data_IF_710499076424
#
_entry.id   IF_710499076424
#
_cell.length_a   1.000
_cell.length_b   1.000
_cell.length_c   1.000
_cell.angle_alpha   90.00
_cell.angle_beta   90.00
_cell.angle_gamma   90.00
#
_symmetry.space_group_name_H-M   'P 1'
#
loop_
_entity.id
_entity.type
_entity.pdbx_description
1 polymer ?
#
# COMPACT_ATOMS: atom_id res chain seq x y z
N UNK A 1 -8.95 20.36 -11.19
CA UNK A 1 -7.78 19.75 -10.54
C UNK A 1 -8.26 18.31 -10.16
N UNK A 2 -7.49 16.92 -10.42
CA UNK A 2 -7.98 15.64 -10.26
C UNK A 2 -8.39 15.97 -8.79
N UNK A 3 -9.48 14.74 -9.10
CA UNK A 3 -10.98 14.51 -7.72
C UNK A 3 -10.07 13.24 -6.82
N UNK A 4 -9.37 12.17 -7.78
CA UNK A 4 -8.80 11.02 -7.31
C UNK A 4 -7.72 10.02 -8.36
N UNK A 5 -6.50 9.52 -7.46
CA UNK A 5 -5.48 9.24 -8.02
C UNK A 5 -5.71 7.81 -7.51
N UNK A 6 -5.30 7.05 -8.35
CA UNK A 6 -5.58 5.59 -8.16
C UNK A 6 -4.22 4.85 -8.39
N UNK A 7 -3.66 4.41 -7.01
CA UNK A 7 -2.05 3.80 -7.04
C UNK A 7 -2.09 2.12 -6.93
N UNK A 8 -1.44 1.51 -8.19
CA UNK A 8 -1.13 0.24 -7.81
C UNK A 8 -0.17 -0.33 -8.64
N UNK A 9 0.75 -0.68 -7.65
CA UNK A 9 1.87 -1.78 -7.84
C UNK A 9 1.60 -2.30 -8.44
N UNK A 10 2.55 -3.08 -9.74
CA UNK A 10 2.53 -3.78 -10.44
C UNK A 10 3.79 -4.47 -10.70
N UNK A 11 3.53 -6.15 -10.57
CA UNK A 11 4.94 -7.10 -10.61
C UNK A 11 4.23 -8.12 -11.36
N UNK A 12 4.45 -8.78 -12.37
CA UNK A 12 4.64 -9.75 -12.72
C UNK A 12 2.72 -9.79 -12.89
N UNK A 13 1.71 -9.06 -13.74
CA UNK A 13 0.40 -8.98 -13.83
C UNK A 13 0.04 -8.88 -15.45
N UNK A 14 1.21 -9.09 -16.33
CA UNK A 14 0.86 -8.12 -17.81
C UNK A 14 -0.70 -8.80 -18.17
N UNK A 15 -1.02 -10.17 -17.67
CA UNK A 15 -2.05 -10.76 -18.34
C UNK A 15 -3.68 -10.34 -17.94
N UNK A 16 -3.73 -9.59 -16.42
CA UNK A 16 -4.76 -8.81 -15.90
C UNK A 16 -4.83 -7.72 -15.74
N UNK A 17 -3.87 -6.66 -15.98
CA UNK A 17 -3.97 -5.21 -16.03
C UNK A 17 -5.11 -4.90 -17.20
N UNK A 18 -5.19 -5.21 -18.38
CA UNK A 18 -6.10 -5.03 -18.87
C UNK A 18 -7.40 -4.86 -18.41
N UNK A 19 -8.06 -5.89 -17.86
CA UNK A 19 -8.85 -6.48 -17.59
C UNK A 19 -9.04 -5.14 -15.91
N UNK A 20 -8.52 -5.03 -15.38
CA UNK A 20 -8.33 -4.49 -13.78
C UNK A 20 -8.32 -3.14 -14.45
N UNK A 21 -7.79 -2.66 -15.16
CA UNK A 21 -8.27 -0.86 -15.25
C UNK A 21 -9.52 -0.42 -16.63
N UNK A 22 -9.89 -1.45 -17.24
CA UNK A 22 -11.32 -1.98 -17.66
C UNK A 22 -12.46 -1.41 -16.66
N UNK A 23 -12.15 -2.49 -15.47
CA UNK A 23 -13.14 -2.90 -14.32
C UNK A 23 -13.19 -1.55 -13.42
N UNK A 24 -11.95 -0.82 -13.29
CA UNK A 24 -12.06 0.59 -12.58
C UNK A 24 -12.80 1.31 -13.39
N UNK A 25 -12.40 1.59 -14.39
CA UNK A 25 -13.07 2.43 -15.83
C UNK A 25 -14.58 2.39 -15.35
N UNK A 26 -15.19 1.41 -15.78
CA UNK A 26 -16.57 1.13 -15.60
C UNK A 26 -17.17 1.65 -14.61
N UNK A 27 -16.68 1.42 -13.36
CA UNK A 27 -16.72 1.86 -12.00
C UNK A 27 -16.78 3.52 -11.37
N UNK A 28 -16.04 4.15 -12.01
CA UNK A 28 -15.61 5.52 -12.25
C UNK A 28 -16.28 6.38 -13.05
N UNK A 29 -16.32 6.16 -14.04
CA UNK A 29 -16.29 7.04 -15.53
C UNK A 29 -17.75 7.75 -15.45
N UNK A 30 -18.67 7.28 -14.50
CA UNK A 30 -19.75 7.83 -14.42
C UNK A 30 -20.07 9.40 -13.32
N UNK A 31 -19.03 8.38 -12.11
CA UNK A 31 -18.98 9.29 -10.94
C UNK A 31 -17.87 10.40 -11.59
N UNK A 32 -16.94 10.06 -12.00
CA UNK A 32 -15.68 11.16 -11.83
C UNK A 32 -15.35 11.39 -13.16
N UNK A 33 -15.70 11.26 -14.28
CA UNK A 33 -15.36 11.49 -16.05
C UNK A 33 -13.93 11.19 -15.96
N UNK A 34 -13.22 12.40 -16.45
CA UNK A 34 -12.20 12.56 -16.56
C UNK A 34 -11.39 13.19 -15.50
N UNK A 35 -12.29 13.27 -13.98
CA UNK A 35 -11.44 13.89 -12.92
C UNK A 35 -10.61 13.18 -12.04
N UNK A 36 -10.22 11.94 -13.04
CA UNK A 36 -9.47 11.11 -11.92
C UNK A 36 -8.46 10.57 -13.05
N UNK A 37 -7.12 9.81 -12.39
CA UNK A 37 -6.12 9.45 -13.27
C UNK A 37 -5.64 7.77 -11.99
N UNK A 38 -5.22 6.82 -12.93
CA UNK A 38 -4.69 5.64 -12.52
C UNK A 38 -2.83 5.54 -12.90
N UNK A 39 -2.40 5.16 -11.91
CA UNK A 39 -0.96 5.30 -11.94
C UNK A 39 -0.63 4.22 -11.97
N UNK A 40 -0.32 3.09 -12.82
CA UNK A 40 0.90 2.46 -12.52
C UNK A 40 2.07 1.95 -12.38
N UNK A 41 2.78 1.22 -11.60
CA UNK A 41 4.04 1.25 -10.83
C UNK A 41 4.83 0.07 -11.28
N UNK A 42 5.17 -0.20 -12.77
CA UNK A 42 6.16 -1.37 -12.85
C UNK A 42 7.03 -1.57 -11.76
N UNK A 43 7.10 -2.65 -10.83
CA UNK A 43 8.32 -2.35 -9.64
C UNK A 43 9.47 -3.68 -10.69
N UNK A 44 9.71 -3.32 -11.69
CA UNK A 44 10.57 -3.92 -12.45
C UNK A 44 10.86 -5.68 -12.95
N UNK A 45 8.80 -5.65 -13.33
CA UNK A 45 8.54 -7.41 -13.75
C UNK A 45 9.33 -7.74 -14.91
N UNK A 46 9.10 -9.09 -14.86
CA UNK A 46 10.05 -9.72 -15.49
C UNK A 46 8.93 -9.99 -16.71
N UNK A 47 7.92 -10.09 -16.62
CA UNK A 47 6.97 -10.78 -17.85
C UNK A 47 6.86 -9.27 -19.15
N UNK A 48 5.86 -9.22 -19.72
CA UNK A 48 5.45 -7.73 -20.43
C UNK A 48 4.25 -6.73 -19.88
N UNK A 49 4.57 -7.02 -18.34
CA UNK A 49 4.16 -5.86 -17.69
C UNK A 49 4.16 -4.67 -18.04
N UNK A 50 5.23 -3.78 -18.79
CA UNK A 50 5.61 -2.59 -18.90
C UNK A 50 4.67 -2.40 -20.36
N UNK A 51 5.43 -3.56 -20.83
CA UNK A 51 4.17 -3.32 -22.45
C UNK A 51 3.45 -3.47 -22.81
N UNK A 52 2.85 -3.95 -21.54
CA UNK A 52 1.31 -4.11 -21.36
C UNK A 52 0.79 -2.65 -21.23
N UNK A 53 1.38 -1.92 -19.88
CA UNK A 53 1.32 -0.72 -19.05
C UNK A 53 0.95 0.33 -20.34
N UNK A 54 2.18 0.46 -21.25
CA UNK A 54 2.19 1.36 -22.13
C UNK A 54 1.13 1.13 -23.24
N UNK A 55 0.73 0.15 -23.64
CA UNK A 55 -0.48 -0.01 -24.61
C UNK A 55 -1.74 0.82 -23.99
N UNK A 56 -1.98 0.57 -22.87
CA UNK A 56 -3.05 0.70 -22.23
C UNK A 56 -2.88 2.26 -21.59
N UNK A 57 -1.99 2.58 -21.76
CA UNK A 57 -1.43 4.39 -21.55
C UNK A 57 -1.66 5.10 -22.70
N UNK A 58 -1.26 4.79 -24.01
CA UNK A 58 -1.46 4.76 -25.44
C UNK A 58 -3.40 4.83 -25.30
N UNK A 59 -4.27 4.03 -24.81
CA UNK A 59 -5.27 3.82 -24.91
C UNK A 59 -6.55 4.98 -24.17
N UNK A 60 -5.93 5.25 -23.44
CA UNK A 60 -6.72 6.07 -22.22
C UNK A 60 -5.97 6.76 -21.30
N UNK A 61 -6.07 8.23 -21.79
CA UNK A 61 -5.46 9.26 -21.12
C UNK A 61 -5.37 9.76 -19.49
N UNK A 62 -6.25 8.86 -18.85
CA UNK A 62 -6.33 8.49 -17.15
C UNK A 62 -5.31 8.14 -16.32
N UNK A 63 -4.72 7.35 -17.92
CA UNK A 63 -3.49 5.84 -17.28
C UNK A 63 -1.90 6.80 -17.21
N UNK A 64 -1.61 6.86 -16.06
CA UNK A 64 -0.04 6.76 -16.29
C UNK A 64 1.11 6.21 -15.96
N UNK A 65 1.80 5.38 -16.50
CA UNK A 65 2.46 4.32 -16.27
C UNK A 65 4.19 4.59 -15.57
N UNK A 66 4.62 4.33 -15.08
CA UNK A 66 6.05 4.19 -14.45
C UNK A 66 6.61 2.96 -14.21
N UNK A 67 7.62 3.10 -15.35
CA UNK A 67 8.69 1.89 -15.02
C UNK A 67 9.84 2.06 -13.96
N UNK A 68 10.29 1.02 -13.00
CA UNK A 68 11.05 1.25 -11.86
C UNK A 68 12.45 0.21 -13.23
N UNK A 69 13.91 1.43 -12.28
CA UNK A 69 14.84 0.58 -12.79
C UNK A 69 15.42 -0.66 -12.60
N UNK A 70 14.83 -1.07 -11.14
CA UNK A 70 15.03 -2.28 -10.24
C UNK A 70 13.96 -2.31 -9.40
N UNK A 71 13.65 -3.70 -9.04
CA UNK A 71 12.83 -4.07 -7.63
C UNK A 71 13.09 -3.12 -6.68
N UNK A 72 12.15 -2.41 -6.09
CA UNK A 72 12.37 -1.66 -4.78
C UNK A 72 11.05 -2.44 -3.89
N UNK A 73 10.21 -3.44 -4.16
CA UNK A 73 8.85 -3.74 -3.56
C UNK A 73 7.97 -3.10 -3.69
N UNK A 74 7.39 -3.78 -3.06
CA UNK A 74 5.20 -3.21 -3.12
C UNK A 74 5.44 -1.90 -2.24
N UNK A 75 5.90 -1.65 -1.32
CA UNK A 75 5.61 -0.37 -0.48
C UNK A 75 6.49 0.78 -1.57
N UNK A 76 7.64 0.41 -2.12
CA UNK A 76 8.53 1.54 -2.59
C UNK A 76 7.64 2.03 -4.10
N UNK A 77 7.01 0.57 -4.58
CA UNK A 77 6.48 1.02 -5.97
C UNK A 77 5.05 1.73 -5.69
N UNK A 78 4.57 1.96 -4.81
CA UNK A 78 3.51 2.62 -4.13
C UNK A 78 4.11 4.28 -3.55
N UNK A 79 5.03 4.05 -2.90
CA UNK A 79 5.58 5.31 -2.36
C UNK A 79 5.76 5.88 -4.00
N UNK A 80 6.90 5.84 -5.24
CA UNK A 80 6.68 6.51 -6.23
C UNK A 80 6.00 6.68 -6.69
N UNK A 81 4.12 6.11 -6.82
CA UNK A 81 3.44 6.42 -7.32
C UNK A 81 2.71 7.51 -6.46
N UNK A 82 2.65 7.47 -4.91
CA UNK A 82 2.36 8.65 -4.30
C UNK A 82 3.26 9.73 -4.61
N UNK A 83 4.48 10.09 -5.06
CA UNK A 83 4.84 11.28 -5.16
C UNK A 83 4.86 11.52 -6.45
N UNK A 84 4.23 11.06 -7.62
CA UNK A 84 3.78 11.63 -8.76
C UNK A 84 2.40 11.62 -9.01
N UNK A 85 1.38 11.46 -7.86
CA UNK A 85 -0.22 11.72 -8.09
C UNK A 85 -0.56 12.91 -7.86
N UNK A 86 -1.78 13.64 -8.35
CA UNK A 86 -2.49 14.36 -8.57
C UNK A 86 -3.51 14.65 -7.71
N UNK A 87 -4.15 13.53 -7.46
CA UNK A 87 -5.47 13.70 -6.76
C UNK A 87 -5.46 14.11 -5.47
N UNK A 88 -6.73 15.04 -5.30
CA UNK A 88 -6.76 15.87 -3.79
C UNK A 88 -6.89 14.13 -3.14
N UNK A 89 -7.69 13.24 -3.11
CA UNK A 89 -8.07 11.98 -2.47
C UNK A 89 -7.24 10.66 -3.38
N UNK A 90 -6.39 9.92 -2.72
CA UNK A 90 -5.28 8.84 -3.27
C UNK A 90 -6.15 7.58 -2.90
N UNK A 91 -6.23 6.60 -3.73
CA UNK A 91 -6.25 5.31 -3.58
C UNK A 91 -5.04 4.47 -3.55
N UNK A 92 -5.03 3.24 -3.03
CA UNK A 92 -4.21 2.52 -3.16
C UNK A 92 -4.64 0.91 -3.35
N UNK A 93 -4.34 0.30 -4.19
CA UNK A 93 -5.00 -1.27 -4.31
C UNK A 93 -4.27 -1.69 -4.70
N UNK A 94 -4.22 -3.24 -4.58
CA UNK A 94 -3.55 -4.18 -5.56
C UNK A 94 -3.66 -4.48 -6.59
N UNK A 95 -2.65 -5.19 -7.48
CA UNK A 95 -3.08 -5.53 -8.79
C UNK A 95 -3.70 -6.68 -9.48
N UNK A 96 -4.37 -7.82 -8.42
CA UNK A 96 -4.59 -8.80 -8.44
C UNK A 96 -6.50 -8.97 -8.23
N UNK A 97 -6.99 -8.37 -8.50
CA UNK A 97 -8.60 -8.16 -8.60
C UNK A 97 -9.09 -8.88 -7.80
N UNK A 98 -8.37 -9.29 -6.34
CA UNK A 98 -8.77 -9.26 -5.41
C UNK A 98 -10.22 -8.23 -4.76
N UNK A 99 -10.01 -6.93 -4.77
CA UNK A 99 -10.02 -5.69 -4.31
C UNK A 99 -11.55 -5.04 -5.61
N UNK A 100 -13.11 -5.44 -4.99
CA UNK A 100 -14.01 -4.83 -5.43
C UNK A 100 -13.50 -3.33 -5.77
N UNK A 101 -13.43 -3.08 -7.59
CA UNK A 101 -13.87 -1.31 -7.99
C UNK A 101 -14.89 -0.84 -6.90
N UNK A 102 -16.02 -1.14 -6.85
CA UNK A 102 -17.14 -0.73 -6.58
C UNK A 102 -16.69 0.09 -4.86
N UNK A 103 -15.71 -0.91 -4.60
CA UNK A 103 -15.57 -0.08 -3.22
C UNK A 103 -14.72 1.24 -2.92
N UNK A 104 -14.45 1.69 -4.69
CA UNK A 104 -13.18 2.77 -4.55
C UNK A 104 -14.35 4.13 -4.41
N UNK A 105 -15.67 4.10 -4.92
CA UNK A 105 -16.53 4.98 -4.87
C UNK A 105 -16.57 5.37 -3.26
N UNK A 106 -16.91 4.44 -2.69
CA UNK A 106 -17.30 4.10 -0.81
C UNK A 106 -15.90 4.62 -0.20
N UNK A 107 -15.19 4.12 -0.71
CA UNK A 107 -13.57 4.74 -0.04
C UNK A 107 -13.42 5.90 -0.26
N UNK A 108 -13.66 6.66 -1.19
CA UNK A 108 -13.58 8.19 -2.29
C UNK A 108 -14.63 8.74 -0.94
N UNK A 109 -15.76 8.58 -0.66
CA UNK A 109 -16.68 9.27 0.29
C UNK A 109 -16.05 9.32 1.32
N UNK A 110 -15.67 8.13 1.92
CA UNK A 110 -14.92 8.09 3.43
C UNK A 110 -14.15 9.55 3.46
N UNK A 111 -13.40 9.50 2.90
CA UNK A 111 -12.07 11.14 2.88
C UNK A 111 -12.61 11.98 2.94
N UNK A 112 -13.78 12.45 2.86
CA UNK A 112 -14.49 13.73 3.28
C UNK A 112 -14.86 14.07 4.45
N UNK A 113 -14.84 12.88 5.42
CA UNK A 113 -14.94 13.09 6.75
C UNK A 113 -13.30 12.61 7.57
N UNK A 114 -12.84 11.60 6.75
CA UNK A 114 -11.53 10.90 7.56
C UNK A 114 -10.34 11.16 6.76
N UNK A 115 -9.25 11.16 7.60
CA UNK A 115 -8.28 11.49 6.61
C UNK A 115 -7.53 10.17 5.75
N UNK A 116 -7.70 8.67 6.84
CA UNK A 116 -7.65 7.80 5.72
C UNK A 116 -8.84 6.83 6.06
N UNK A 117 -8.92 5.90 5.32
CA UNK A 117 -10.10 4.73 5.27
C UNK A 117 -9.10 3.50 4.34
N UNK A 118 -9.42 2.59 5.19
CA UNK A 118 -9.02 0.63 5.21
C UNK A 118 -10.34 0.19 4.96
N UNK A 119 -9.77 -1.24 4.65
CA UNK A 119 -10.88 -1.97 4.00
C UNK A 119 -11.02 -3.17 4.94
N UNK A 120 -12.08 -3.63 5.85
CA UNK A 120 -12.26 -4.34 6.09
C UNK A 120 -13.04 -5.43 5.80
N UNK A 121 -12.53 -6.83 5.54
CA UNK A 121 -12.85 -7.79 4.23
C UNK A 121 -13.91 -9.04 5.25
N UNK A 122 -14.88 -8.82 5.12
CA UNK A 122 -16.11 -9.58 5.54
C UNK A 122 -16.34 -11.00 5.61
N UNK A 123 -15.84 -11.79 4.20
CA UNK A 123 -14.94 -13.15 4.61
C UNK A 123 -14.24 -13.81 4.23
N UNK A 124 -13.38 -13.84 5.46
CA UNK A 124 -12.14 -14.92 5.54
C UNK A 124 -12.57 -16.14 5.69
N UNK A 125 -12.59 -17.27 4.90
CA UNK A 125 -12.71 -18.40 5.17
C UNK A 125 -10.96 -18.96 5.32
N UNK A 126 -10.81 -18.52 6.97
CA UNK A 126 -9.57 -18.74 7.16
C UNK A 126 -9.74 -19.97 8.99
N UNK A 127 -8.92 -20.60 8.59
CA UNK A 127 -8.52 -21.32 9.82
C UNK A 127 -8.63 -20.49 10.74
N UNK A 128 -8.82 -21.41 12.17
CA UNK A 128 -8.67 -20.57 13.28
C UNK A 128 -6.96 -20.11 13.90
N UNK A 129 -5.86 -20.71 13.63
CA UNK A 129 -5.12 -20.33 13.94
C UNK A 129 -4.75 -19.00 13.04
N UNK A 130 -5.11 -18.83 11.67
CA UNK A 130 -4.98 -17.32 10.99
C UNK A 130 -5.77 -16.36 11.34
N UNK A 131 -6.84 -16.51 11.86
CA UNK A 131 -7.91 -15.36 12.85
C UNK A 131 -6.81 -15.18 13.91
N UNK A 132 -6.14 -15.80 15.00
CA UNK A 132 -5.27 -15.71 16.23
C UNK A 132 -3.87 -15.23 15.23
N UNK A 133 -3.10 -15.32 14.64
CA UNK A 133 -1.68 -14.74 14.33
C UNK A 133 -2.29 -13.23 13.21
N UNK A 134 -3.85 -12.90 12.43
CA UNK A 134 -3.91 -11.45 12.72
C UNK A 134 -4.55 -10.93 13.62
N UNK A 135 -5.12 -11.42 14.77
CA UNK A 135 -5.44 -10.86 16.07
C UNK A 135 -4.08 -10.39 17.01
N UNK A 136 -2.80 -11.27 16.84
CA UNK A 136 -1.68 -10.43 17.61
C UNK A 136 -1.03 -9.91 16.84
N UNK A 137 -0.85 -10.05 15.44
CA UNK A 137 -0.01 -8.61 14.68
C UNK A 137 -0.76 -7.66 14.94
N UNK A 138 -2.53 -7.62 14.37
CA UNK A 138 -3.28 -6.33 15.27
C UNK A 138 -2.69 -5.78 16.67
N UNK A 139 -2.50 -6.76 17.46
CA UNK A 139 -2.50 -5.98 18.42
C UNK A 139 -1.36 -5.17 19.03
N UNK A 140 0.17 -5.98 18.08
CA UNK A 140 1.34 -5.50 18.45
C UNK A 140 1.66 -4.50 17.32
N UNK A 141 0.86 -4.49 16.06
CA UNK A 141 0.55 -2.92 15.51
C UNK A 141 -0.19 -1.65 15.97
N UNK A 142 -1.02 -2.33 16.76
CA UNK A 142 -1.81 -0.92 17.48
C UNK A 142 -0.50 -0.43 18.49
N UNK A 143 0.16 -1.33 19.46
CA UNK A 143 0.70 -0.82 19.62
C UNK A 143 1.77 0.20 19.35
N UNK A 144 2.86 -0.67 18.66
CA UNK A 144 4.11 -0.08 18.10
C UNK A 144 3.44 1.19 17.27
N UNK A 145 2.58 1.34 16.82
CA UNK A 145 1.59 2.86 15.76
C UNK A 145 1.19 3.63 16.75
N UNK A 146 0.54 3.29 17.73
CA UNK A 146 -0.64 4.19 18.17
C UNK A 146 -1.88 4.23 18.10
N UNK A 147 -1.93 3.64 16.98
CA UNK A 147 -3.46 3.43 16.38
C UNK A 147 -4.51 2.46 17.29
N UNK A 148 -5.63 3.30 17.35
CA UNK A 148 -6.84 2.45 17.99
C UNK A 148 -6.61 0.89 17.62
N UNK A 149 -7.14 0.30 18.40
CA UNK A 149 -7.13 -1.37 18.47
C UNK A 149 -8.17 -1.32 17.38
N UNK A 150 -9.50 -0.80 17.50
CA UNK A 150 -10.36 -1.15 16.19
C UNK A 150 -9.74 -0.90 14.48
N UNK A 151 -9.01 -0.30 14.05
CA UNK A 151 -8.29 0.41 12.89
C UNK A 151 -7.58 -0.91 12.73
N UNK A 152 -8.33 -1.44 11.53
CA UNK A 152 -7.75 -2.84 10.54
C UNK A 152 -7.15 -2.16 9.62
N UNK A 153 -5.57 -2.38 9.56
CA UNK A 153 -5.02 -1.71 8.10
C UNK A 153 -4.90 -3.20 7.03
N UNK A 154 -5.12 -2.76 5.99
CA UNK A 154 -5.41 -3.69 4.37
C UNK A 154 -4.51 -3.16 3.79
N UNK A 155 -4.34 -3.88 2.75
CA UNK A 155 -3.71 -3.52 1.20
C UNK A 155 -4.59 -2.42 0.32
N UNK A 156 -5.58 -3.16 0.09
CA UNK A 156 -6.81 -1.41 -0.21
C UNK A 156 -7.16 -0.16 0.84
N UNK A 157 -6.97 0.97 0.31
CA UNK A 157 -6.75 2.15 1.15
C UNK A 157 -6.82 3.43 0.30
N UNK A 158 -7.72 4.50 1.42
CA UNK A 158 -7.84 5.70 0.96
C UNK A 158 -7.01 6.84 1.94
N UNK A 159 -6.58 7.67 0.89
CA UNK A 159 -5.83 8.42 2.10
C UNK A 159 -6.44 10.34 1.15
N UNK A 160 -6.69 11.27 2.19
CA UNK A 160 -6.26 12.62 1.33
C UNK A 160 -4.83 13.33 1.22
N UNK A 161 -5.05 13.74 0.38
CA UNK A 161 -3.61 14.16 -0.67
C UNK A 161 -3.19 15.09 0.50
N UNK A 162 -3.75 15.85 1.71
CA UNK A 162 -2.97 16.80 1.85
C UNK A 162 -1.98 15.30 3.69
N UNK A 163 -2.54 14.54 3.74
CA UNK A 163 -2.29 13.35 4.47
C UNK A 163 -0.76 13.31 3.68
N UNK A 164 -1.02 12.63 2.56
CA UNK A 164 0.40 12.26 1.45
C UNK A 164 1.06 13.49 1.88
N UNK A 165 0.79 14.46 1.25
CA UNK A 165 1.92 15.90 1.07
C UNK A 165 2.76 15.94 2.32
N UNK A 166 2.42 15.75 3.56
CA UNK A 166 3.23 16.09 4.87
C UNK A 166 4.10 14.63 5.04
N UNK A 167 4.20 13.41 4.03
CA UNK A 167 5.37 12.48 4.69
C UNK A 167 5.89 12.30 2.94
N UNK A 168 5.52 12.55 1.96
CA UNK A 168 5.92 12.09 0.30
C UNK A 168 7.34 12.85 0.41
N UNK A 169 7.28 14.16 0.94
CA UNK A 169 8.43 15.07 0.99
C UNK A 169 9.90 14.40 1.83
N UNK A 170 9.43 13.42 2.88
CA UNK A 170 10.54 13.41 4.21
C UNK A 170 11.36 12.13 3.32
N UNK A 171 11.44 11.58 2.94
CA UNK A 171 12.62 10.61 1.50
C UNK A 171 12.73 9.70 2.95
N UNK A 172 11.67 9.17 2.97
CA UNK A 172 12.15 7.83 4.53
C UNK A 172 12.74 6.73 3.85
N UNK A 173 13.87 6.15 5.10
CA UNK A 173 14.75 5.49 4.74
C UNK A 173 14.15 3.88 4.33
N UNK A 174 13.36 3.61 4.99
CA UNK A 174 12.17 2.54 4.10
C UNK A 174 10.85 2.88 4.07
N UNK A 175 10.10 3.06 3.19
CA UNK A 175 8.91 3.55 2.65
C UNK A 175 7.75 2.94 3.12
N UNK A 176 7.33 2.10 4.31
CA UNK A 176 6.58 1.36 4.94
C UNK A 176 4.87 2.32 4.66
N UNK A 177 4.18 2.24 3.96
CA UNK A 177 3.38 3.03 3.51
C UNK A 177 2.30 2.92 4.98
N UNK A 178 2.02 1.91 5.49
CA UNK A 178 0.66 1.93 6.49
C UNK A 178 1.53 2.96 7.77
N UNK A 179 2.63 2.81 8.17
CA UNK A 179 3.53 3.58 9.06
C UNK A 179 3.33 4.72 8.92
N UNK A 180 3.77 5.11 7.43
CA UNK A 180 3.71 7.03 7.27
C UNK A 180 2.32 7.35 7.52
N UNK A 181 1.14 6.78 6.75
CA UNK A 181 0.05 6.87 6.82
C UNK A 181 -0.41 7.38 8.52
N UNK A 182 -0.49 6.30 9.07
CA UNK A 182 -0.91 6.45 10.21
C UNK A 182 0.26 7.43 11.56
N UNK A 183 1.18 7.56 10.74
CA UNK A 183 1.85 8.79 11.97
C UNK A 183 0.93 9.67 11.34
N UNK A 184 0.65 10.34 10.45
CA UNK A 184 0.16 11.76 9.93
C UNK A 184 -1.19 11.61 9.50
N UNK A 185 -1.93 10.65 9.77
CA UNK A 185 -3.41 10.47 9.67
C UNK A 185 -3.82 11.04 10.73
N UNK A 186 -5.01 11.91 11.05
CA UNK A 186 -5.75 11.82 12.36
C UNK A 186 -6.78 10.90 12.92
N UNK A 187 -7.57 11.39 11.56
CA UNK A 187 -8.92 10.68 11.62
C UNK A 187 -8.74 9.01 10.75
N UNK A 188 -9.09 8.05 11.11
CA UNK A 188 -8.68 7.12 10.44
C UNK A 188 -10.02 5.99 10.56
N UNK A 189 -10.70 5.77 9.52
CA UNK A 189 -11.72 5.10 9.64
C UNK A 189 -11.67 3.13 9.10
N UNK A 190 -12.72 2.60 9.02
CA UNK A 190 -12.47 1.20 8.18
C UNK A 190 -13.97 0.94 7.61
N UNK A 191 -14.21 0.84 6.35
CA UNK A 191 -15.38 0.23 5.55
C UNK A 191 -15.20 -1.39 5.29
N UNK A 192 -16.41 -1.81 5.70
CA UNK A 192 -16.52 -3.15 5.47
C UNK A 192 -16.41 -3.79 3.88
N UNK A 193 -16.08 -4.28 3.23
CA UNK A 193 -16.11 -4.55 1.62
C UNK A 193 -16.09 -6.22 2.04
N UNK A 194 -16.83 -7.10 0.66
CA UNK A 194 -16.61 -8.11 0.33
C UNK A 194 -15.52 -8.78 -0.22
N UNK A 195 -14.98 -9.37 0.04
CA UNK A 195 -13.50 -10.02 -0.81
C UNK A 195 -14.12 -10.93 -1.89
N UNK A 196 -13.24 -10.33 -2.58
CA UNK A 196 -13.35 -11.41 -4.34
C UNK A 196 -12.25 -12.77 -4.33
N UNK A 197 -12.37 -13.85 -4.85
CA UNK A 197 -11.23 -14.54 -4.71
C UNK A 197 -10.56 -14.03 -6.22
N UNK A 198 -9.27 -14.45 -5.57
CA UNK A 198 -7.91 -14.10 -6.40
C UNK A 198 -8.12 -14.98 -7.93
N UNK A 199 -7.49 -14.05 -9.40
CA UNK A 199 -8.44 -14.55 -10.59
C UNK A 199 -7.09 -15.58 -10.70
N UNK A 200 -5.70 -14.77 -10.30
CA UNK A 200 -4.68 -16.18 -11.03
C UNK A 200 -3.49 -15.88 -9.66
N UNK A 201 -2.44 -16.98 -9.23
CA UNK A 201 -1.30 -17.16 -8.68
C UNK A 201 -1.50 -17.53 -6.93
N UNK A 202 -0.44 -17.84 -6.89
CA UNK A 202 -0.51 -18.09 -4.82
C UNK A 202 0.43 -16.89 -4.37
N UNK A 203 -0.07 -17.13 -3.12
CA UNK A 203 0.29 -16.09 -2.00
C UNK A 203 1.60 -15.81 -1.85
N UNK A 204 2.58 -15.23 -2.38
CA UNK A 204 4.24 -14.95 -2.00
C UNK A 204 4.59 -14.70 -0.58
N UNK A 205 3.26 -14.63 0.25
CA UNK A 205 3.91 -14.59 1.76
C UNK A 205 4.09 -15.57 2.34
N UNK A 206 5.71 -15.83 2.75
CA UNK A 206 6.31 -16.47 3.82
C UNK A 206 6.38 -16.22 5.30
N UNK A 207 6.23 -17.40 6.33
CA UNK A 207 6.86 -16.71 7.30
C UNK A 207 8.04 -15.64 7.64
N UNK A 208 9.02 -15.54 6.65
CA UNK A 208 10.63 -15.55 6.78
C UNK A 208 10.16 -13.71 6.08
N UNK A 209 9.23 -13.56 5.21
CA UNK A 209 9.18 -12.40 5.09
C UNK A 209 7.91 -11.33 5.81
N UNK A 210 7.45 -12.02 6.18
CA UNK A 210 6.10 -11.59 7.76
C UNK A 210 7.51 -11.25 8.60
N UNK A 211 8.31 -11.57 9.12
CA UNK A 211 9.56 -11.30 10.07
C UNK A 211 10.03 -10.04 10.09
N UNK A 212 10.85 -10.20 8.08
CA UNK A 212 11.17 -8.94 8.18
C UNK A 212 10.56 -7.71 7.78
N UNK A 213 9.26 -7.72 7.39
CA UNK A 213 8.18 -6.64 7.57
C UNK A 213 8.36 -6.27 8.65
N UNK A 214 8.14 -6.76 10.07
CA UNK A 214 7.73 -6.81 11.84
C UNK A 214 8.92 -5.81 11.61
N UNK A 215 10.11 -6.32 11.34
CA UNK A 215 11.63 -5.87 11.61
C UNK A 215 11.56 -4.52 10.66
N UNK A 216 11.35 -3.93 9.84
CA UNK A 216 11.14 -3.17 8.60
C UNK A 216 10.46 -2.04 9.73
N UNK A 217 9.05 -2.27 10.15
CA UNK A 217 8.19 -1.38 10.43
C UNK A 217 8.60 -0.97 11.98
N UNK A 218 9.59 -1.89 12.74
CA UNK A 218 10.00 -1.30 14.33
C UNK A 218 10.69 0.01 13.73
N UNK A 219 11.97 -0.07 12.66
CA UNK A 219 12.88 0.77 12.03
C UNK A 219 12.78 1.87 11.83
N UNK A 220 11.65 2.26 11.17
CA UNK A 220 11.13 3.07 10.46
C UNK A 220 10.30 3.74 11.40
N UNK A 221 9.71 3.10 12.58
CA UNK A 221 8.94 4.23 13.63
C UNK A 221 9.74 4.66 15.01
N UNK A 222 11.46 4.67 14.63
CA UNK A 222 12.09 4.82 15.91
C UNK A 222 11.58 4.55 17.31
N UNK A 223 10.88 3.50 17.44
CA UNK A 223 10.34 2.73 18.56
C UNK A 223 11.71 2.35 19.15
N UNK A 224 12.47 3.05 19.71
CA UNK A 224 12.86 2.46 20.94
C UNK A 224 12.05 2.12 22.08
N UNK A 225 12.16 0.56 22.17
CA UNK A 225 11.51 0.45 23.52
C UNK A 225 11.66 0.92 24.66
N UNK A 226 12.87 1.66 24.75
CA UNK A 226 13.14 2.06 26.01
C UNK A 226 11.95 2.55 26.77
N UNK A 227 10.79 3.45 26.15
CA UNK A 227 9.95 3.89 27.67
C UNK A 227 9.74 2.70 28.43
N UNK A 228 10.48 1.57 28.23
CA UNK A 228 10.50 0.25 29.30
C UNK A 228 11.44 0.33 30.22
N UNK A 229 11.98 1.03 31.15
CA UNK A 229 13.56 1.03 31.85
C UNK A 229 13.44 -0.52 32.20
N UNK A 230 12.97 -1.66 31.72
CA UNK A 230 13.01 -3.06 32.09
C UNK A 230 13.83 -3.76 31.31
N UNK A 231 14.38 -5.25 31.72
CA UNK A 231 15.29 -6.22 31.01
C UNK A 231 14.87 -6.27 29.77
N UNK A 232 13.03 -6.56 29.46
CA UNK A 232 12.62 -6.51 28.06
C UNK A 232 12.92 -5.80 27.09
N UNK A 233 13.27 -4.50 27.37
CA UNK A 233 13.36 -3.13 26.65
C UNK A 233 14.82 -3.29 25.99
N UNK A 234 15.89 -3.79 26.99
CA UNK A 234 17.00 -3.85 26.50
C UNK A 234 16.98 -4.99 25.92
N UNK A 235 16.74 -5.79 25.94
CA UNK A 235 16.58 -7.32 24.79
C UNK A 235 16.17 -7.06 23.77
N UNK A 236 15.16 -6.53 24.02
CA UNK A 236 14.43 -6.11 22.37
C UNK A 236 15.36 -5.06 21.49
N UNK A 237 15.75 -4.44 22.51
CA UNK A 237 17.13 -3.40 22.03
C UNK A 237 18.26 -4.30 21.32
N UNK A 238 18.73 -5.21 22.07
CA UNK A 238 19.90 -6.00 21.69
C UNK A 238 19.73 -6.43 20.37
N UNK A 239 18.28 -7.19 20.30
CA UNK A 239 18.14 -8.47 19.01
C UNK A 239 17.47 -6.94 17.74
N UNK A 240 17.26 -6.11 18.13
CA UNK A 240 16.68 -5.29 17.08
C UNK A 240 18.08 -4.73 16.19
N UNK A 241 19.31 -4.20 17.12
CA UNK A 241 20.17 -4.07 17.08
C UNK A 241 21.61 -4.97 16.29
N UNK A 242 21.34 -6.03 16.76
CA UNK A 242 22.24 -7.49 15.79
C UNK A 242 21.39 -7.89 14.71
N UNK A 243 19.89 -7.77 14.84
CA UNK A 243 19.32 -8.21 13.54
C UNK A 243 19.94 -6.92 12.28
N UNK A 244 20.12 -5.65 12.54
CA UNK A 244 20.32 -4.72 12.02
C UNK A 244 21.88 -4.78 11.15
N UNK A 245 22.76 -5.64 12.11
CA UNK A 245 23.96 -5.66 11.55
C UNK A 245 24.20 -6.86 10.24
N UNK A 246 23.38 -7.95 10.41
CA UNK A 246 22.72 -9.06 9.55
C UNK A 246 22.22 -8.77 8.60
N UNK A 247 21.00 -7.54 8.70
CA UNK A 247 19.96 -7.76 7.36
C UNK A 247 19.78 -6.04 6.94
N UNK A 248 20.99 -5.07 7.14
CA UNK A 248 21.01 -3.47 6.92
C UNK A 248 20.50 -3.49 5.76
N UNK A 249 19.29 -2.90 5.62
CA UNK A 249 18.84 -2.45 4.32
C UNK A 249 19.36 -1.60 3.90
N UNK A 250 19.99 -1.14 2.42
CA UNK A 250 21.18 -0.01 2.13
C UNK A 250 19.25 0.75 2.46
N UNK A 251 19.61 2.18 2.16
CA UNK A 251 18.63 3.02 2.11
C UNK A 251 17.46 3.47 1.33
N UNK A 252 16.47 3.43 1.35
CA UNK A 252 15.50 3.20 0.00
C UNK A 252 15.93 4.23 -0.73
N UNK A 253 16.25 4.04 -2.07
CA UNK A 253 16.11 4.65 -3.31
C UNK A 253 15.55 4.28 -4.22
N UNK A 254 15.30 5.16 -5.58
CA UNK A 254 15.03 4.16 -6.74
C UNK A 254 14.84 5.76 -7.45
N UNK A 255 15.07 4.83 -8.83
CA UNK A 255 15.42 5.32 -10.44
C UNK A 255 13.81 5.01 -11.07
N UNK A 256 13.42 5.91 -12.12
CA UNK A 256 12.45 5.99 -12.63
C UNK A 256 13.21 5.98 -14.47
N UNK A 257 12.91 4.55 -14.93
CA UNK A 257 13.17 4.39 -16.34
C UNK A 257 13.09 4.62 -17.25
N UNK A 258 11.15 5.08 -17.26
CA UNK A 258 10.47 5.16 -18.28
C UNK A 258 9.23 5.95 -18.08
N UNK A 259 8.56 6.97 -18.14
CA UNK A 259 7.25 7.26 -17.76
C UNK A 259 6.66 7.30 -18.67
N UNK A 260 5.36 7.15 -18.99
CA UNK A 260 4.30 7.49 -20.14
C UNK A 260 3.67 8.82 -20.38
N UNK A 261 3.78 9.59 -19.30
CA UNK A 261 3.70 11.09 -19.87
C UNK A 261 4.23 11.91 -19.39
#
# INVERSE_FOLDING_TARGET
>A
MLKLSIIIPVYNSSKILDKLVNEINLNLNETFKNDYEIILVNDFSKDDSWGTIKKISEKFDFIKGIDLAYNVGQHGAIFVGLKNSKGDRIIIMDDDLQHPPQSLISIYEQLDLFDACYTLYLKRKHVFWKIFVSTVNNFFSSFIFDKPFKIYTSSMKGIRGDVKDRFVGQNPKIPFIDSLILKEAKNITNIKVYHQERFEGKSNYDVKKLFILWFDMIENYHFYPLRFGSLIGFISFCVVKLFRIFYAKKSFSFEIKEKTF
#
